data_IF_933584869547
#
_entry.id   IF_933584869547
#
_cell.length_a   1.000
_cell.length_b   1.000
_cell.length_c   1.000
_cell.angle_alpha   90.00
_cell.angle_beta   90.00
_cell.angle_gamma   90.00
#
_symmetry.space_group_name_H-M   'P 1'
#
loop_
_entity.id
_entity.type
_entity.pdbx_description
1 polymer ?
#
# COMPACT_ATOMS: atom_id res chain seq x y z
N UNK A 1 12.11 -12.51 -5.73
CA UNK A 1 12.16 -12.21 -4.77
C UNK A 1 11.56 -11.30 -3.81
N UNK A 2 10.89 -11.25 -2.33
CA UNK A 2 9.83 -11.11 -1.84
C UNK A 2 10.51 -10.08 -1.08
N UNK A 3 10.02 -8.78 -0.50
CA UNK A 3 10.67 -8.06 0.19
C UNK A 3 9.66 -6.99 0.93
N UNK A 4 9.83 -6.87 2.00
CA UNK A 4 8.80 -5.86 3.37
C UNK A 4 9.14 -4.32 2.47
N UNK A 5 8.39 -3.44 2.57
CA UNK A 5 8.20 -2.61 2.61
C UNK A 5 7.68 -1.61 3.40
N UNK A 6 8.58 -0.41 3.51
CA UNK A 6 8.04 0.72 4.36
C UNK A 6 7.44 1.84 3.40
N UNK A 7 6.00 2.54 4.63
CA UNK A 7 5.74 3.73 4.00
C UNK A 7 6.50 4.68 2.91
N UNK A 8 7.58 4.90 3.15
CA UNK A 8 8.50 6.15 2.43
C UNK A 8 8.52 5.17 0.73
N UNK A 9 8.81 3.67 1.02
CA UNK A 9 9.09 3.02 -0.52
C UNK A 9 7.60 3.32 -0.92
N UNK A 10 6.48 3.21 -0.38
CA UNK A 10 5.03 3.34 -1.30
C UNK A 10 4.75 5.10 -1.62
N UNK A 11 5.10 5.93 -0.68
CA UNK A 11 4.50 6.73 -0.75
C UNK A 11 5.87 7.63 -2.15
N UNK A 12 6.82 7.46 -2.24
CA UNK A 12 7.68 7.41 -3.14
C UNK A 12 7.08 6.88 -4.70
N UNK A 13 7.07 5.97 -4.48
CA UNK A 13 5.85 5.40 -6.35
C UNK A 13 4.89 5.86 -6.42
N UNK A 14 4.28 6.65 -5.43
CA UNK A 14 2.82 7.19 -5.20
C UNK A 14 3.01 8.65 -6.06
N UNK A 15 4.34 9.31 -5.91
CA UNK A 15 4.88 10.58 -6.75
C UNK A 15 4.48 10.54 -8.14
N UNK A 16 4.23 11.76 -8.72
CA UNK A 16 4.54 11.73 -10.11
C UNK A 16 5.23 11.57 -10.99
N UNK A 17 6.52 11.56 -10.10
CA UNK A 17 8.18 11.89 -10.52
C UNK A 17 8.86 10.63 -9.41
N UNK A 18 8.46 10.13 -9.16
CA UNK A 18 9.50 8.96 -8.01
C UNK A 18 10.79 9.17 -8.41
N UNK A 19 11.66 8.51 -7.73
CA UNK A 19 12.99 8.12 -7.94
C UNK A 19 13.56 7.13 -8.41
N UNK A 20 14.51 7.37 -9.79
CA UNK A 20 14.51 6.24 -10.56
C UNK A 20 15.23 5.18 -10.20
N UNK A 21 15.72 5.66 -8.95
CA UNK A 21 16.28 4.12 -7.84
C UNK A 21 15.12 3.07 -7.99
N UNK A 22 14.18 3.83 -6.91
CA UNK A 22 13.11 3.31 -6.31
C UNK A 22 12.45 2.28 -7.93
N UNK A 23 12.33 2.99 -8.72
CA UNK A 23 11.59 2.75 -9.70
C UNK A 23 12.50 1.49 -10.37
N UNK A 24 13.30 1.90 -10.39
CA UNK A 24 14.19 0.14 -11.08
C UNK A 24 14.53 -0.83 -9.49
N UNK A 25 14.40 -0.34 -8.54
CA UNK A 25 14.67 -1.57 -7.53
C UNK A 25 13.39 -2.04 -7.81
N UNK A 26 12.39 -1.55 -7.99
CA UNK A 26 10.79 -1.92 -8.29
C UNK A 26 10.25 -3.24 -9.15
N UNK A 27 11.43 -2.73 -10.37
CA UNK A 27 11.37 -3.66 -11.64
C UNK A 27 11.86 -5.04 -11.64
N UNK A 28 12.77 -4.83 -10.76
CA UNK A 28 13.59 -6.04 -9.99
C UNK A 28 12.53 -7.02 -9.09
N UNK A 29 11.85 -6.46 -8.45
CA UNK A 29 11.14 -6.98 -7.36
C UNK A 29 9.88 -7.74 -7.74
N UNK A 30 9.56 -8.84 -7.46
CA UNK A 30 8.66 -9.92 -8.04
C UNK A 30 7.28 -9.59 -7.71
N UNK A 31 7.45 -9.18 -5.64
CA UNK A 31 6.42 -9.43 -5.11
C UNK A 31 6.55 -8.32 -4.25
N UNK A 32 5.81 -7.36 -3.69
CA UNK A 32 6.05 -6.37 -2.36
C UNK A 32 4.68 -6.89 -0.91
N UNK A 33 5.72 -7.24 0.02
CA UNK A 33 4.81 -7.65 1.07
C UNK A 33 4.50 -6.08 2.04
N UNK A 34 3.47 -5.52 2.67
CA UNK A 34 2.94 -4.41 3.15
C UNK A 34 2.69 -5.08 4.38
N UNK A 35 3.02 -4.17 5.73
CA UNK A 35 2.87 -4.89 6.65
C UNK A 35 1.57 -4.12 7.31
N UNK A 36 0.62 -4.74 7.90
CA UNK A 36 -0.91 -3.84 8.43
C UNK A 36 -0.71 -2.39 8.85
N UNK A 37 0.66 -2.46 9.85
CA UNK A 37 0.82 -1.13 10.61
C UNK A 37 0.68 0.17 9.55
N UNK A 38 1.80 -0.42 8.43
CA UNK A 38 2.13 0.49 7.29
C UNK A 38 0.62 0.94 6.47
N UNK A 39 0.03 -0.03 6.12
CA UNK A 39 -1.59 -0.04 5.58
C UNK A 39 -2.36 0.77 6.47
N UNK A 40 -2.39 0.64 7.49
CA UNK A 40 -3.04 1.75 8.76
C UNK A 40 -2.30 3.07 8.96
N UNK A 41 -1.02 3.55 8.66
CA UNK A 41 -0.52 4.85 8.78
C UNK A 41 -1.34 5.23 7.23
N UNK A 42 -0.94 4.98 6.11
CA UNK A 42 -1.47 5.47 4.78
C UNK A 42 -2.99 5.82 4.75
N UNK A 43 -3.52 4.86 5.08
CA UNK A 43 -4.92 4.96 5.41
C UNK A 43 -5.50 6.22 6.23
N UNK A 44 -4.93 6.08 7.61
CA UNK A 44 -4.98 7.58 8.41
C UNK A 44 -4.88 8.55 7.40
N UNK A 45 -3.12 8.66 7.35
CA UNK A 45 -2.70 10.24 6.27
C UNK A 45 -3.91 10.32 5.38
N UNK A 46 -4.16 8.97 4.40
CA UNK A 46 -5.67 9.97 3.61
C UNK A 46 -6.60 9.92 4.20
N UNK A 47 -6.88 9.96 5.18
CA UNK A 47 -8.47 10.43 6.18
C UNK A 47 -8.31 11.57 6.08
N UNK A 48 -7.16 11.68 7.13
CA UNK A 48 -6.97 13.05 8.02
C UNK A 48 -6.66 14.39 6.45
N UNK A 49 -5.86 13.74 5.75
CA UNK A 49 -5.64 15.14 4.16
C UNK A 49 -6.04 14.34 3.14
N UNK A 50 -7.40 14.38 2.44
CA UNK A 50 -8.52 13.43 1.56
C UNK A 50 -7.15 13.67 0.44
N UNK A 51 -6.96 12.93 -0.61
CA UNK A 51 -6.40 13.01 -1.88
C UNK A 51 -6.69 11.77 -2.76
N UNK A 52 -7.71 12.10 -3.08
CA UNK A 52 -8.47 10.96 -4.34
C UNK A 52 -7.73 10.36 -4.87
N UNK A 53 -6.17 11.18 -5.88
CA UNK A 53 -5.50 10.72 -6.93
C UNK A 53 -4.34 9.72 -6.10
N UNK A 54 -4.05 10.07 -5.02
CA UNK A 54 -2.97 9.12 -4.25
C UNK A 54 -3.91 8.06 -3.66
N UNK A 55 -5.37 8.12 -3.28
CA UNK A 55 -5.68 7.24 -2.60
C UNK A 55 -6.33 5.93 -4.10
N UNK A 56 -6.82 6.36 -4.98
CA UNK A 56 -6.95 5.51 -6.31
C UNK A 56 -5.70 4.83 -6.97
N UNK A 57 -4.59 5.66 -6.71
CA UNK A 57 -3.40 5.15 -6.97
C UNK A 57 -3.05 3.93 -6.00
N UNK A 58 -3.57 4.15 -4.71
CA UNK A 58 -2.91 3.10 -3.74
C UNK A 58 -3.95 1.90 -3.89
N UNK A 59 -5.18 2.44 -4.05
CA UNK A 59 -6.17 1.02 -4.05
C UNK A 59 -5.57 0.35 -5.26
N UNK A 60 -5.35 1.00 -6.41
CA UNK A 60 -4.51 -0.07 -7.52
C UNK A 60 -3.49 -1.04 -7.43
N UNK A 61 -2.15 0.01 -6.51
CA UNK A 61 -0.98 -0.71 -6.42
C UNK A 61 -1.44 -1.81 -5.45
N UNK A 62 -2.18 -1.45 -4.34
CA UNK A 62 -2.64 -2.80 -3.60
C UNK A 62 -3.07 -3.92 -4.29
N UNK A 63 -4.08 -3.72 -5.46
CA UNK A 63 -4.68 -5.05 -6.13
C UNK A 63 -3.57 -5.37 -7.34
N UNK A 64 -2.82 -4.70 -8.00
CA UNK A 64 -1.98 -5.46 -8.75
C UNK A 64 -0.56 -5.49 -8.68
N UNK A 65 -0.20 -5.01 -7.16
CA UNK A 65 1.13 -5.74 -6.62
C UNK A 65 1.67 -5.99 -5.28
N UNK A 66 0.30 -6.29 -4.97
CA UNK A 66 0.13 -6.59 -3.41
C UNK A 66 -0.68 -8.33 -3.33
N UNK A 67 0.50 -9.32 -2.55
CA UNK A 67 -0.48 -10.08 -1.89
C UNK A 67 -0.87 -9.97 -0.66
N UNK A 68 -1.55 -9.53 -0.24
CA UNK A 68 -1.87 -9.24 1.32
C UNK A 68 -1.93 -10.64 1.89
N UNK A 69 -0.86 -11.29 2.58
CA UNK A 69 -0.99 -12.60 2.92
C UNK A 69 -1.83 -12.71 4.35
N UNK A 70 -2.74 -13.64 4.53
CA UNK A 70 -3.60 -13.94 5.19
C UNK A 70 -3.01 -14.19 7.16
N UNK A 71 -2.57 -13.13 7.79
CA UNK A 71 -2.66 -13.15 9.06
C UNK A 71 -3.41 -13.71 9.94
N UNK A 72 -3.85 -14.73 10.69
CA UNK A 72 -4.37 -14.87 11.90
C UNK A 72 -5.90 -14.67 11.94
N UNK A 73 -5.39 -12.56 12.29
CA UNK A 73 -6.46 -11.97 12.05
C UNK A 73 -7.13 -11.42 11.00
N UNK A 74 -7.94 -12.56 10.42
CA UNK A 74 -8.88 -12.21 9.07
C UNK A 74 -9.92 -11.48 9.13
N UNK A 75 -10.08 -10.37 10.03
CA UNK A 75 -10.94 -9.62 10.51
C UNK A 75 -10.88 -8.10 9.84
N UNK A 76 -9.62 -7.74 9.91
CA UNK A 76 -9.42 -6.25 9.83
C UNK A 76 -8.89 -6.05 8.10
N UNK A 77 -8.36 -6.93 7.71
CA UNK A 77 -7.76 -7.18 6.24
C UNK A 77 -9.32 -6.98 5.34
N UNK A 78 -10.10 -7.78 5.37
CA UNK A 78 -11.01 -7.90 5.11
C UNK A 78 -12.26 -6.63 4.80
N UNK A 79 -12.31 -5.95 5.46
CA UNK A 79 -12.81 -4.51 5.93
C UNK A 79 -12.09 -3.85 5.11
N UNK A 80 -11.15 -3.71 4.61
CA UNK A 80 -10.59 -2.88 3.77
C UNK A 80 -10.59 -3.21 2.69
N UNK A 81 -11.24 -4.25 2.37
CA UNK A 81 -11.12 -4.48 0.51
C UNK A 81 -12.70 -4.28 0.55
N UNK A 82 -13.68 -4.37 1.23
CA UNK A 82 -14.64 -4.28 1.20
C UNK A 82 -15.66 -2.53 1.43
N UNK A 83 -14.71 -1.49 1.85
CA UNK A 83 -15.19 -0.32 1.76
C UNK A 83 -16.08 -0.22 3.32
N UNK A 84 -16.48 -1.23 4.20
CA UNK A 84 -16.88 -1.24 5.02
C UNK A 84 -15.86 -0.59 6.58
N UNK A 85 -16.42 0.82 6.52
CA UNK A 85 -15.67 1.98 7.56
C UNK A 85 -15.84 0.45 8.91
N UNK A 86 -14.77 0.74 9.50
CA UNK A 86 -14.62 -0.12 11.06
C UNK A 86 -15.01 1.12 11.85
N UNK A 87 -16.39 0.91 12.15
CA UNK A 87 -17.03 2.16 13.53
C UNK A 87 -16.25 1.67 14.77
#
# INVERSE_FOLDING_TARGET
MTLLCDTNIISELARPQPNTGVVAWSAKTSSILLSVITLEEIFYGLSAKPNARIQAWFEQFLNSYCQILPSRDRQRILLYKTGSKVA
#
